data_IF_050641890464
#
_entry.id   IF_050641890464
#
_cell.length_a   1.000
_cell.length_b   1.000
_cell.length_c   1.000
_cell.angle_alpha   90.00
_cell.angle_beta   90.00
_cell.angle_gamma   90.00
#
_symmetry.space_group_name_H-M   'P 1'
#
loop_
_entity.id
_entity.type
_entity.pdbx_description
1 polymer ?
#
# COMPACT_ATOMS: atom_id res chain seq x y z
N UNK A 1 -22.46 -25.28 66.22
CA UNK A 1 -22.57 -25.10 65.61
C UNK A 1 -23.38 -26.19 64.47
N UNK A 2 -24.52 -25.45 63.94
CA UNK A 2 -25.90 -26.33 63.27
C UNK A 2 -25.21 -26.86 61.64
N UNK A 3 -25.25 -28.40 61.40
CA UNK A 3 -25.24 -28.84 60.56
C UNK A 3 -25.83 -28.33 59.73
N UNK A 4 -25.81 -27.36 58.40
CA UNK A 4 -26.78 -27.19 57.40
C UNK A 4 -27.11 -28.56 56.94
N UNK A 5 -28.46 -28.71 56.47
CA UNK A 5 -29.38 -29.55 55.80
C UNK A 5 -29.47 -30.10 54.59
N UNK A 6 -28.48 -28.99 53.84
CA UNK A 6 -28.62 -28.61 52.66
C UNK A 6 -27.34 -29.71 52.16
N UNK A 7 -26.08 -30.21 52.44
CA UNK A 7 -25.30 -30.87 51.90
C UNK A 7 -25.94 -32.36 51.90
N UNK A 8 -26.90 -32.51 52.90
CA UNK A 8 -27.15 -34.20 52.33
C UNK A 8 -28.19 -34.48 52.01
N UNK A 9 -29.19 -33.14 51.37
CA UNK A 9 -30.12 -33.54 50.40
C UNK A 9 -29.32 -33.13 49.05
N UNK A 10 -28.46 -32.73 48.60
CA UNK A 10 -27.68 -32.75 47.54
C UNK A 10 -27.03 -34.22 47.43
N UNK A 11 -26.80 -34.98 47.94
CA UNK A 11 -25.98 -36.06 48.00
C UNK A 11 -27.35 -37.45 47.72
N UNK A 12 -28.25 -36.95 48.50
CA UNK A 12 -29.27 -37.61 47.99
C UNK A 12 -30.06 -37.61 46.79
N UNK A 13 -30.30 -36.43 46.17
CA UNK A 13 -30.43 -35.80 44.98
C UNK A 13 -29.30 -36.40 44.06
N UNK A 14 -28.11 -36.26 44.12
CA UNK A 14 -27.04 -37.07 43.37
C UNK A 14 -27.67 -38.26 43.19
N UNK A 15 -27.38 -39.53 44.31
CA UNK A 15 -27.26 -40.99 43.90
C UNK A 15 -29.13 -41.16 43.93
N UNK A 16 -29.42 -40.42 43.97
CA UNK A 16 -31.14 -40.51 43.11
C UNK A 16 -31.13 -40.60 41.22
N UNK A 17 -30.36 -39.29 41.49
CA UNK A 17 -30.34 -38.91 39.82
C UNK A 17 -29.23 -40.14 38.97
N UNK A 18 -28.12 -40.66 39.96
CA UNK A 18 -27.18 -41.88 39.28
C UNK A 18 -27.73 -43.19 39.26
N UNK A 19 -28.72 -43.52 40.26
CA UNK A 19 -29.91 -44.15 40.26
C UNK A 19 -30.65 -44.25 39.36
N UNK A 20 -31.41 -43.17 38.89
CA UNK A 20 -32.25 -43.16 37.74
C UNK A 20 -31.74 -43.42 36.67
N UNK A 21 -30.21 -42.86 36.57
CA UNK A 21 -29.33 -42.89 34.88
C UNK A 21 -28.56 -44.24 35.18
N UNK A 22 -28.49 -44.95 36.36
CA UNK A 22 -27.92 -46.70 35.82
C UNK A 22 -29.53 -47.40 35.82
N UNK A 23 -30.85 -47.15 36.19
CA UNK A 23 -31.96 -47.91 36.02
C UNK A 23 -32.00 -47.83 34.68
N UNK A 24 -32.26 -46.48 33.52
CA UNK A 24 -32.17 -46.17 32.67
C UNK A 24 -31.70 -46.62 31.88
N UNK A 25 -30.07 -46.85 32.34
CA UNK A 25 -28.95 -47.88 31.42
C UNK A 25 -29.21 -49.37 31.31
N UNK A 26 -29.98 -49.89 32.28
CA UNK A 26 -30.13 -51.33 32.62
C UNK A 26 -31.54 -52.00 32.20
N UNK A 27 -32.57 -51.02 32.04
CA UNK A 27 -33.92 -51.02 31.05
C UNK A 27 -33.80 -51.40 29.48
N UNK A 28 -32.65 -51.17 29.49
CA UNK A 28 -32.80 -50.51 27.73
C UNK A 28 -31.88 -51.44 27.08
N UNK A 29 -32.12 -52.54 27.05
CA UNK A 29 -31.82 -53.56 26.35
C UNK A 29 -32.98 -54.01 25.45
N UNK A 30 -32.69 -53.45 24.42
CA UNK A 30 -33.17 -53.12 22.77
C UNK A 30 -33.98 -51.80 22.79
N UNK A 31 -33.65 -50.82 21.77
CA UNK A 31 -34.26 -49.86 21.75
C UNK A 31 -34.29 -48.42 21.98
N UNK A 32 -33.12 -48.23 22.04
CA UNK A 32 -32.56 -46.75 22.59
C UNK A 32 -33.05 -45.56 21.52
N UNK A 33 -34.41 -45.48 20.90
CA UNK A 33 -34.27 -44.13 20.55
C UNK A 33 -34.97 -43.43 21.33
N UNK A 34 -34.25 -41.88 21.84
CA UNK A 34 -34.99 -41.09 22.37
C UNK A 34 -36.54 -40.90 21.85
N UNK A 35 -37.24 -40.56 22.95
CA UNK A 35 -38.83 -40.07 22.67
C UNK A 35 -38.78 -39.14 21.92
N UNK A 36 -39.27 -39.71 20.95
CA UNK A 36 -39.75 -39.03 19.56
C UNK A 36 -40.04 -37.83 19.37
N UNK A 37 -40.63 -36.94 20.45
CA UNK A 37 -41.36 -35.35 20.66
C UNK A 37 -39.91 -34.76 21.24
N UNK A 38 -38.80 -35.66 22.26
CA UNK A 38 -37.46 -34.78 22.51
C UNK A 38 -36.65 -34.41 21.34
N UNK A 39 -36.41 -35.58 20.25
CA UNK A 39 -35.50 -35.77 19.72
C UNK A 39 -36.18 -34.72 18.25
N UNK A 40 -37.53 -34.79 17.85
CA UNK A 40 -37.99 -33.72 16.73
C UNK A 40 -37.73 -31.94 17.41
N UNK A 41 -37.93 -32.11 18.54
CA UNK A 41 -37.75 -30.40 19.02
C UNK A 41 -36.55 -30.18 19.35
N UNK A 42 -35.57 -30.77 19.70
CA UNK A 42 -33.85 -30.48 19.45
C UNK A 42 -33.60 -30.27 17.96
N UNK A 43 -34.46 -31.47 17.19
CA UNK A 43 -33.75 -31.39 15.39
C UNK A 43 -34.69 -29.98 15.08
N UNK A 44 -35.51 -29.41 15.58
CA UNK A 44 -36.27 -28.15 15.11
C UNK A 44 -35.43 -27.08 15.72
N UNK A 45 -35.06 -27.35 17.22
CA UNK A 45 -34.38 -26.04 17.71
C UNK A 45 -32.62 -25.91 17.29
N UNK A 46 -32.25 -27.27 16.34
CA UNK A 46 -30.99 -26.81 15.97
C UNK A 46 -31.11 -26.46 14.37
N UNK A 47 -32.44 -26.82 13.65
CA UNK A 47 -32.59 -26.35 12.32
C UNK A 47 -33.39 -25.03 12.89
N UNK A 48 -33.70 -24.31 13.70
CA UNK A 48 -33.59 -22.95 13.99
C UNK A 48 -32.64 -22.26 14.57
N UNK A 49 -31.83 -22.65 15.10
CA UNK A 49 -30.65 -22.29 15.61
C UNK A 49 -29.25 -22.07 14.26
N UNK A 50 -29.64 -23.25 13.63
CA UNK A 50 -28.87 -22.96 12.01
C UNK A 50 -30.03 -22.32 10.95
N UNK A 51 -30.91 -21.70 11.24
CA UNK A 51 -31.59 -21.35 10.14
C UNK A 51 -31.41 -19.58 10.86
N UNK A 52 -31.03 -19.45 12.15
CA UNK A 52 -30.68 -18.05 12.54
C UNK A 52 -29.23 -17.80 12.30
N UNK A 53 -28.68 -18.63 12.56
CA UNK A 53 -26.93 -18.33 12.17
C UNK A 53 -26.09 -18.51 10.67
N UNK A 54 -26.97 -19.95 10.05
CA UNK A 54 -26.35 -19.86 8.61
C UNK A 54 -27.59 -18.88 7.93
N UNK A 55 -26.87 -17.59 7.80
CA UNK A 55 -26.90 -17.11 6.49
C UNK A 55 -25.57 -17.02 5.84
N UNK A 56 -25.99 -17.38 4.28
CA UNK A 56 -24.91 -17.68 2.99
C UNK A 56 -23.90 -16.23 3.03
N UNK A 57 -24.88 -15.05 3.64
CA UNK A 57 -24.08 -14.21 3.70
C UNK A 57 -23.41 -13.33 4.69
N UNK A 58 -23.29 -14.24 5.93
CA UNK A 58 -22.12 -14.18 7.11
C UNK A 58 -20.80 -15.68 6.49
N UNK A 59 -20.32 -15.28 5.61
CA UNK A 59 -18.81 -15.80 5.56
C UNK A 59 -17.71 -15.29 7.27
N UNK A 60 -16.92 -15.63 7.56
CA UNK A 60 -15.67 -15.78 8.24
C UNK A 60 -15.45 -13.95 7.94
N UNK A 61 -15.25 -13.83 6.90
CA UNK A 61 -14.59 -12.89 6.43
C UNK A 61 -15.33 -11.37 6.80
N UNK A 62 -17.07 -10.74 6.74
CA UNK A 62 -17.66 -10.38 7.29
C UNK A 62 -18.03 -10.47 8.62
N UNK A 63 -17.52 -11.58 9.54
CA UNK A 63 -17.36 -11.60 10.91
C UNK A 63 -15.93 -10.31 11.17
N UNK A 64 -15.09 -11.11 10.25
CA UNK A 64 -13.98 -10.44 11.09
C UNK A 64 -13.62 -8.67 10.25
N UNK A 65 -14.25 -8.50 9.17
CA UNK A 65 -14.35 -7.09 8.89
C UNK A 65 -15.03 -6.92 10.00
N UNK A 66 -16.37 -6.95 10.70
CA UNK A 66 -17.48 -6.17 11.37
C UNK A 66 -16.72 -6.11 12.94
N UNK A 67 -15.57 -7.10 13.48
CA UNK A 67 -14.35 -6.88 14.57
C UNK A 67 -13.22 -5.82 14.36
N UNK A 68 -12.72 -5.66 13.03
CA UNK A 68 -11.84 -4.70 12.72
C UNK A 68 -12.13 -3.62 12.53
N UNK A 69 -13.57 -2.93 12.42
CA UNK A 69 -14.57 -1.91 11.93
C UNK A 69 -13.62 -0.81 13.14
N UNK A 70 -13.96 -0.96 14.32
CA UNK A 70 -13.49 0.20 15.13
C UNK A 70 -11.62 0.44 14.98
N UNK A 71 -10.92 -0.94 14.64
CA UNK A 71 -9.28 -0.77 14.01
C UNK A 71 -9.34 0.40 12.94
N UNK A 72 -9.90 0.28 11.48
CA UNK A 72 -10.03 0.59 10.63
C UNK A 72 -10.45 2.28 11.08
N UNK A 73 -11.18 2.29 11.90
CA UNK A 73 -12.29 3.91 12.06
C UNK A 73 -10.90 4.73 12.87
N UNK A 74 -9.93 3.97 13.93
CA UNK A 74 -8.71 4.51 14.14
C UNK A 74 -7.91 4.94 13.37
N UNK A 75 -7.32 3.61 12.23
CA UNK A 75 -6.21 4.02 11.55
C UNK A 75 -6.91 5.27 10.53
N UNK A 76 -8.33 5.03 9.50
CA UNK A 76 -8.41 5.96 8.99
C UNK A 76 -8.65 8.03 10.01
N UNK A 77 -8.91 7.61 11.25
CA UNK A 77 -8.23 8.80 11.58
C UNK A 77 -7.62 9.43 12.32
N UNK A 78 -6.52 8.36 11.98
CA UNK A 78 -4.93 9.04 12.34
C UNK A 78 -3.90 9.27 11.04
N UNK A 79 -4.80 8.76 10.32
CA UNK A 79 -4.24 9.33 8.44
C UNK A 79 -4.25 9.91 7.87
N UNK A 80 -5.58 10.79 8.51
CA UNK A 80 -6.15 11.90 8.10
C UNK A 80 -5.63 12.94 8.38
N UNK A 81 -5.13 12.74 9.89
CA UNK A 81 -4.35 13.71 10.81
C UNK A 81 -2.78 13.78 10.31
N UNK A 82 -2.09 12.85 9.76
CA UNK A 82 -0.79 12.59 9.54
C UNK A 82 -0.50 13.29 7.74
N UNK A 83 -1.76 12.97 7.41
CA UNK A 83 -1.80 13.66 5.39
C UNK A 83 -0.92 14.88 5.59
N UNK A 84 -1.62 16.14 6.30
CA UNK A 84 -1.05 17.45 6.34
C UNK A 84 0.53 17.16 6.42
N UNK A 85 0.73 16.56 7.79
CA UNK A 85 2.65 15.92 8.21
C UNK A 85 3.03 15.89 7.22
N UNK A 86 2.80 14.71 6.16
CA UNK A 86 3.25 13.90 5.14
C UNK A 86 3.95 14.63 4.14
N UNK A 87 2.43 15.88 3.73
CA UNK A 87 2.85 16.76 2.77
C UNK A 87 3.76 17.79 3.11
N UNK A 88 3.96 18.23 4.36
CA UNK A 88 5.10 19.02 4.73
C UNK A 88 6.26 18.72 4.95
N UNK A 89 6.80 17.14 4.83
CA UNK A 89 7.89 16.38 4.80
C UNK A 89 8.47 16.25 3.32
N UNK A 90 7.33 16.03 2.49
CA UNK A 90 8.03 16.20 0.92
C UNK A 90 8.38 17.68 0.85
N UNK A 91 7.32 18.82 1.35
CA UNK A 91 8.11 19.68 0.71
C UNK A 91 9.31 20.14 1.44
N UNK A 92 9.95 19.71 2.79
CA UNK A 92 10.71 20.22 3.25
C UNK A 92 12.14 19.62 2.80
N UNK A 93 11.77 17.87 2.80
CA UNK A 93 12.71 16.97 2.06
C UNK A 93 13.16 17.85 0.52
N UNK A 94 12.15 17.85 -0.37
CA UNK A 94 12.65 18.41 -1.86
C UNK A 94 13.20 19.78 -1.96
N UNK A 95 13.14 20.50 -0.30
CA UNK A 95 14.14 22.01 -0.59
C UNK A 95 15.34 22.03 0.46
N UNK A 96 15.30 21.02 0.86
CA UNK A 96 16.52 20.43 1.76
C UNK A 96 17.73 20.03 0.76
N UNK A 97 16.97 19.60 -0.38
CA UNK A 97 17.78 18.78 -1.25
C UNK A 97 17.98 19.94 -2.76
N UNK A 98 16.97 20.68 -2.74
CA UNK A 98 17.06 22.06 -3.43
C UNK A 98 18.32 22.98 -2.90
N UNK A 99 18.48 23.23 -1.75
CA UNK A 99 19.14 24.09 -1.26
C UNK A 99 20.97 23.42 -1.52
N UNK A 100 21.03 22.18 -1.48
CA UNK A 100 22.38 21.69 -1.04
C UNK A 100 22.85 21.78 -2.59
N UNK A 101 21.91 21.43 -3.95
CA UNK A 101 21.92 21.32 -5.20
C UNK A 101 22.28 23.03 -5.79
N UNK A 102 21.74 24.12 -5.21
CA UNK A 102 21.79 25.00 -5.77
C UNK A 102 23.23 25.84 -5.04
N UNK A 103 23.14 25.94 -3.59
CA UNK A 103 24.37 26.67 -2.96
C UNK A 103 25.67 25.38 -2.93
N UNK A 104 25.47 24.04 -2.89
CA UNK A 104 26.50 23.40 -2.66
C UNK A 104 27.04 23.21 -4.09
N UNK A 105 26.25 22.57 -5.04
CA UNK A 105 26.70 21.60 -6.22
C UNK A 105 27.01 22.99 -7.52
N UNK A 106 26.14 23.87 -7.21
CA UNK A 106 26.08 24.70 -8.77
C UNK A 106 27.58 25.13 -8.45
N UNK A 107 27.98 26.23 -7.92
CA UNK A 107 29.32 26.78 -7.77
C UNK A 107 30.51 25.70 -8.27
N UNK A 108 30.40 24.49 -7.52
CA UNK A 108 31.45 23.66 -8.08
C UNK A 108 31.53 22.84 -9.77
N UNK A 109 29.74 22.76 -10.23
CA UNK A 109 29.19 22.33 -11.34
C UNK A 109 30.32 23.96 -12.49
N UNK A 110 29.96 24.82 -11.83
CA UNK A 110 30.38 26.33 -12.64
C UNK A 110 31.76 26.30 -12.88
N UNK A 111 32.86 25.87 -11.80
CA UNK A 111 33.82 25.67 -11.76
C UNK A 111 34.60 24.79 -12.47
N UNK A 112 34.08 23.29 -12.84
CA UNK A 112 34.95 22.22 -12.89
C UNK A 112 34.35 21.74 -14.59
N UNK A 113 33.00 21.92 -14.84
CA UNK A 113 32.46 21.58 -15.78
C UNK A 113 32.89 22.22 -17.11
N UNK A 114 33.07 21.61 -18.86
CA UNK A 114 32.89 22.50 -19.65
C UNK A 114 31.07 23.30 -19.58
N UNK A 115 31.23 24.51 -20.30
CA UNK A 115 30.16 25.25 -20.55
C UNK A 115 28.69 24.67 -21.53
N UNK A 116 29.33 23.35 -22.02
CA UNK A 116 27.88 22.93 -22.94
C UNK A 116 27.22 22.00 -22.13
N UNK A 117 27.74 21.43 -21.05
CA UNK A 117 27.24 20.39 -19.81
C UNK A 117 26.89 21.41 -18.74
N UNK A 118 27.44 22.07 -17.92
CA UNK A 118 26.67 23.34 -17.31
C UNK A 118 25.50 23.31 -17.82
N UNK A 119 25.53 24.23 -19.11
CA UNK A 119 23.91 24.33 -19.80
C UNK A 119 23.08 23.27 -19.42
N UNK A 120 23.40 21.81 -19.90
CA UNK A 120 22.80 20.81 -19.93
C UNK A 120 21.86 20.50 -18.50
N UNK A 121 23.15 20.65 -17.55
CA UNK A 121 22.75 20.65 -16.21
C UNK A 121 21.58 21.40 -15.31
N UNK A 122 21.80 22.82 -15.76
CA UNK A 122 20.99 23.72 -15.89
C UNK A 122 19.39 23.73 -16.27
N UNK A 123 19.54 23.38 -17.80
CA UNK A 123 18.07 23.23 -18.46
C UNK A 123 17.63 22.04 -18.44
N UNK A 124 18.04 20.71 -17.81
CA UNK A 124 17.79 19.48 -17.86
C UNK A 124 17.09 19.48 -16.31
N UNK A 125 17.92 20.28 -15.33
CA UNK A 125 18.01 20.17 -13.64
C UNK A 125 16.89 21.35 -13.40
N UNK A 126 15.88 22.14 -13.85
CA UNK A 126 15.06 23.44 -13.81
C UNK A 126 13.79 22.95 -14.75
N UNK A 127 13.85 22.40 -15.82
CA UNK A 127 12.96 21.70 -16.63
C UNK A 127 11.98 20.44 -15.77
N UNK A 128 13.07 19.73 -15.14
CA UNK A 128 12.44 18.48 -14.10
C UNK A 128 11.67 18.95 -13.14
N UNK A 129 12.58 19.93 -11.93
CA UNK A 129 11.70 20.44 -11.38
C UNK A 129 10.53 21.06 -11.43
N UNK A 130 10.69 22.37 -12.58
CA UNK A 130 9.19 22.42 -13.38
C UNK A 130 8.01 21.44 -12.84
N UNK A 131 8.36 20.51 -13.53
CA UNK A 131 7.76 19.26 -13.76
C UNK A 131 7.45 18.52 -12.58
N UNK A 132 8.18 18.49 -11.63
CA UNK A 132 7.83 17.91 -10.29
C UNK A 132 6.68 18.87 -9.73
N UNK A 133 7.00 19.90 -9.63
CA UNK A 133 6.49 20.75 -8.78
C UNK A 133 4.87 21.40 -9.35
N UNK A 134 4.76 21.23 -10.61
CA UNK A 134 3.52 20.86 -11.18
C UNK A 134 2.84 19.85 -11.09
N UNK A 135 3.17 18.69 -11.41
CA UNK A 135 2.36 17.56 -11.05
C UNK A 135 1.96 17.41 -9.82
N UNK A 136 2.50 17.86 -9.09
CA UNK A 136 2.33 17.66 -7.37
C UNK A 136 2.03 18.68 -7.03
N UNK A 137 1.75 19.85 -7.22
CA UNK A 137 0.22 20.52 -7.17
C UNK A 137 -0.56 20.30 -7.77
N UNK A 138 -1.02 19.63 -9.21
CA UNK A 138 -2.20 19.35 -9.66
C UNK A 138 -2.08 17.80 -9.04
N UNK A 139 -1.40 17.00 -8.51
CA UNK A 139 -2.45 15.72 -7.70
C UNK A 139 -2.55 16.62 -6.44
N UNK A 140 -2.26 16.99 -5.47
CA UNK A 140 -2.90 17.73 -4.55
C UNK A 140 -4.55 18.22 -4.62
N UNK A 141 -4.33 19.36 -5.64
CA UNK A 141 -5.00 20.72 -5.76
C UNK A 141 -6.35 19.79 -6.20
N UNK A 142 -6.35 18.83 -7.32
CA UNK A 142 -7.34 18.05 -8.16
C UNK A 142 -8.04 17.48 -7.69
N UNK A 143 -9.30 17.40 -7.52
CA UNK A 143 -10.20 16.49 -6.71
C UNK A 143 -9.92 15.34 -7.67
N UNK A 144 -10.47 14.41 -6.82
CA UNK A 144 -10.03 12.62 -7.51
C UNK A 144 -11.14 12.39 -8.70
N UNK A 145 -12.34 13.26 -8.38
CA UNK A 145 -13.57 13.05 -9.30
C UNK A 145 -14.48 12.26 -8.17
N UNK A 146 -15.94 12.90 -8.06
CA UNK A 146 -17.17 12.28 -7.14
C UNK A 146 -18.02 11.91 -8.04
N UNK A 147 -18.50 10.70 -7.85
CA UNK A 147 -19.96 10.64 -8.49
C UNK A 147 -20.80 11.14 -8.53
N UNK A 148 -21.85 12.00 -10.00
CA UNK A 148 -23.19 12.80 -10.02
C UNK A 148 -24.23 12.40 -8.98
N UNK A 149 -24.95 13.41 -8.18
CA UNK A 149 -26.00 12.90 -7.69
C UNK A 149 -27.19 13.01 -8.52
N UNK A 150 -27.32 13.18 -9.83
CA UNK A 150 -28.70 13.05 -10.46
C UNK A 150 -28.74 11.72 -11.05
N UNK A 151 -29.57 11.21 -11.08
CA UNK A 151 -30.01 9.94 -11.66
C UNK A 151 -29.99 9.87 -13.17
N UNK A 152 -28.76 9.40 -13.17
CA UNK A 152 -28.40 9.49 -15.20
C UNK A 152 -28.60 7.68 -14.93
N UNK A 153 -28.64 7.32 -16.49
CA UNK A 153 -28.88 6.15 -17.01
C UNK A 153 -27.67 5.27 -17.03
N UNK A 154 -27.03 5.67 -15.87
CA UNK A 154 -25.27 5.18 -15.83
C UNK A 154 -25.50 3.48 -15.10
N UNK A 155 -24.99 2.51 -15.88
CA UNK A 155 -25.64 1.69 -15.02
C UNK A 155 -24.39 1.18 -14.10
N UNK A 156 -25.55 1.08 -12.90
CA UNK A 156 -24.98 0.54 -11.58
C UNK A 156 -24.82 -0.74 -11.08
N UNK A 157 -23.09 -0.79 -10.41
CA UNK A 157 -23.13 -2.38 -10.06
C UNK A 157 -23.64 -2.35 -9.05
N UNK A 158 -23.43 -1.38 -7.96
CA UNK A 158 -23.73 -1.27 -5.98
C UNK A 158 -24.15 0.05 -6.05
N UNK A 159 -24.83 -0.09 -4.69
CA UNK A 159 -25.34 1.17 -3.76
C UNK A 159 -23.79 1.20 -2.87
N UNK A 160 -23.65 2.46 -2.02
CA UNK A 160 -22.81 2.50 -1.28
C UNK A 160 -23.26 2.51 0.07
N UNK A 161 -23.00 1.67 0.97
CA UNK A 161 -24.17 1.63 2.17
C UNK A 161 -23.28 3.02 2.92
N UNK A 162 -21.95 3.54 3.00
CA UNK A 162 -21.57 4.61 3.82
C UNK A 162 -22.41 5.79 3.07
N UNK A 163 -22.79 6.08 2.01
CA UNK A 163 -22.91 7.22 0.91
C UNK A 163 -24.56 7.26 0.56
N UNK A 164 -24.90 5.75 0.57
CA UNK A 164 -26.34 5.63 0.08
C UNK A 164 -26.59 6.34 -0.69
N UNK A 165 -25.60 6.03 -2.06
CA UNK A 165 -25.75 6.71 -3.38
C UNK A 165 -25.19 5.33 -4.52
N UNK A 166 -26.11 5.32 -5.72
CA UNK A 166 -25.38 4.55 -6.53
C UNK A 166 -24.19 4.67 -6.77
N UNK A 167 -23.42 3.60 -7.23
CA UNK A 167 -21.83 3.78 -7.09
C UNK A 167 -21.85 3.51 -8.80
N UNK A 168 -20.89 4.19 -9.51
CA UNK A 168 -21.19 3.92 -10.98
C UNK A 168 -19.68 2.85 -11.11
N UNK A 169 -19.59 2.19 -12.26
CA UNK A 169 -18.54 0.81 -12.57
C UNK A 169 -17.01 1.83 -11.71
N UNK A 170 -16.09 0.80 -11.58
CA UNK A 170 -14.86 1.27 -11.35
C UNK A 170 -15.12 2.21 -9.46
N UNK A 171 -16.01 2.13 -9.44
CA UNK A 171 -16.06 3.65 -7.99
C UNK A 171 -15.93 2.72 -7.06
N UNK A 172 -15.31 3.60 -5.82
CA UNK A 172 -15.18 2.56 -4.19
C UNK A 172 -15.74 3.82 -3.43
N UNK A 173 -15.49 3.83 -2.13
CA UNK A 173 -15.80 4.16 -0.87
C UNK A 173 -14.72 4.66 -0.31
N UNK A 174 -14.10 5.57 -0.17
CA UNK A 174 -12.90 5.74 0.53
C UNK A 174 -13.08 6.27 2.02
N UNK A 175 -12.51 5.94 3.16
CA UNK A 175 -13.19 5.76 4.32
C UNK A 175 -12.61 6.95 4.66
N UNK A 176 -11.05 7.75 4.67
CA UNK A 176 -10.32 8.52 5.38
C UNK A 176 -11.17 10.25 4.57
N UNK A 177 -10.86 10.17 2.74
CA UNK A 177 -12.13 10.98 2.32
C UNK A 177 -13.38 10.95 2.94
N UNK A 178 -14.19 10.37 3.47
CA UNK A 178 -15.30 10.14 3.60
C UNK A 178 -16.06 10.00 2.37
N UNK A 179 -16.00 9.58 1.24
CA UNK A 179 -16.47 10.06 -0.03
C UNK A 179 -16.33 8.82 -1.25
N UNK A 180 -17.51 8.97 -2.26
CA UNK A 180 -17.16 7.76 -3.41
C UNK A 180 -16.25 8.46 -4.54
N UNK A 181 -14.89 7.42 -4.84
CA UNK A 181 -14.39 8.50 -5.78
C UNK A 181 -14.52 7.99 -6.88
N UNK A 182 -14.49 8.26 -8.35
CA UNK A 182 -14.60 7.48 -9.36
C UNK A 182 -13.31 6.83 -10.26
N UNK A 183 -13.35 6.10 -10.46
CA UNK A 183 -12.25 4.87 -11.17
C UNK A 183 -11.25 5.20 -9.57
N UNK A 184 -11.81 5.08 -8.65
CA UNK A 184 -10.25 4.96 -7.62
C UNK A 184 -9.06 3.88 -7.30
N UNK A 185 -8.45 4.42 -7.32
CA UNK A 185 -6.72 3.87 -7.40
C UNK A 185 -6.55 3.39 -5.64
N UNK A 186 -6.21 4.40 -4.97
CA UNK A 186 -5.98 4.51 -3.64
C UNK A 186 -6.04 5.92 -3.11
N UNK A 187 -5.98 5.99 -1.75
CA UNK A 187 -5.83 7.33 -0.90
C UNK A 187 -4.77 7.43 -0.60
N UNK A 188 -3.90 8.34 -1.02
CA UNK A 188 -2.06 8.80 -0.85
C UNK A 188 -1.81 9.57 0.37
N UNK A 189 -0.94 9.61 1.75
CA UNK A 189 -1.51 10.42 2.44
C UNK A 189 -0.41 11.38 2.26
N UNK A 190 0.31 11.09 1.17
CA UNK A 190 1.77 11.74 0.72
C UNK A 190 1.21 13.33 -0.41
N UNK A 191 0.03 12.90 -0.64
CA UNK A 191 -0.64 14.09 -1.25
C UNK A 191 -1.90 14.63 -0.55
N UNK A 192 -2.38 13.82 0.57
CA UNK A 192 -3.20 14.55 1.58
C UNK A 192 -4.42 14.44 1.01
N UNK A 193 -4.55 13.51 -0.13
CA UNK A 193 -5.48 13.65 -1.19
C UNK A 193 -6.21 11.70 -2.01
N UNK A 194 -7.43 11.77 -2.25
CA UNK A 194 -7.74 10.52 -2.54
C UNK A 194 -7.15 10.32 -4.53
N UNK A 195 -6.22 9.72 -5.17
CA UNK A 195 -6.29 9.00 -6.40
C UNK A 195 -7.18 8.26 -6.86
N UNK A 196 -7.65 9.46 -7.93
CA UNK A 196 -8.84 8.70 -8.74
C UNK A 196 -8.80 9.38 -9.88
N UNK A 197 -9.80 8.89 -10.70
CA UNK A 197 -10.02 8.90 -12.03
C UNK A 197 -9.97 10.70 -12.88
N UNK A 198 -9.85 11.61 -12.24
CA UNK A 198 -9.31 13.19 -12.23
C UNK A 198 -7.81 13.43 -12.37
N UNK A 199 -7.51 12.83 -11.29
CA UNK A 199 -6.11 13.39 -10.53
C UNK A 199 -5.07 11.94 -11.07
N UNK A 200 -5.33 10.92 -11.01
CA UNK A 200 -4.04 10.00 -11.33
C UNK A 200 -3.48 9.96 -12.25
N UNK A 201 -3.50 10.41 -13.35
CA UNK A 201 -2.55 11.07 -14.45
C UNK A 201 -1.04 12.15 -13.87
N UNK A 202 -1.84 13.20 -13.24
CA UNK A 202 -1.45 13.85 -12.26
C UNK A 202 -0.30 12.94 -11.05
N UNK A 203 -0.64 11.91 -10.48
CA UNK A 203 0.25 11.50 -9.22
C UNK A 203 1.33 10.57 -10.10
N UNK A 204 0.99 9.69 -11.46
CA UNK A 204 1.85 9.02 -12.33
C UNK A 204 2.78 9.40 -12.51
N UNK A 205 2.69 11.16 -13.13
CA UNK A 205 3.32 11.70 -13.80
C UNK A 205 4.75 12.62 -12.62
N UNK A 206 3.84 12.76 -11.64
CA UNK A 206 4.82 13.34 -10.27
C UNK A 206 5.83 12.17 -10.15
N UNK A 207 5.18 10.79 -9.99
CA UNK A 207 6.36 9.87 -9.34
C UNK A 207 7.21 9.64 -10.17
N UNK A 208 6.75 10.13 -11.72
CA UNK A 208 8.01 9.57 -12.87
C UNK A 208 9.11 10.59 -12.87
N UNK A 209 8.70 12.24 -12.75
CA UNK A 209 9.27 13.08 -12.97
C UNK A 209 10.04 12.95 -11.27
N UNK A 210 9.75 12.66 -10.37
CA UNK A 210 10.58 13.01 -8.81
C UNK A 210 11.11 11.68 -9.00
N UNK A 211 11.16 10.49 -9.61
CA UNK A 211 12.03 9.12 -9.91
C UNK A 211 13.17 9.65 -10.82
N UNK A 212 12.50 10.45 -11.95
CA UNK A 212 13.93 10.92 -12.74
C UNK A 212 15.03 11.63 -12.16
N UNK A 213 14.39 12.96 -11.42
CA UNK A 213 14.75 13.63 -11.07
C UNK A 213 16.20 13.23 -9.79
N UNK A 214 15.38 12.38 -8.85
CA UNK A 214 16.21 11.48 -7.78
C UNK A 214 17.43 10.94 -8.47
N UNK A 215 17.10 9.95 -9.33
CA UNK A 215 17.70 9.40 -10.20
C UNK A 215 18.44 10.31 -10.93
N UNK A 216 18.41 11.16 -11.49
CA UNK A 216 19.60 11.92 -12.13
C UNK A 216 20.52 12.59 -11.24
N UNK A 217 20.42 13.32 -10.02
CA UNK A 217 20.87 13.75 -8.82
C UNK A 217 21.59 12.94 -8.29
N UNK A 218 21.59 11.63 -8.25
CA UNK A 218 22.52 10.07 -7.48
C UNK A 218 23.44 9.85 -8.84
N UNK A 219 23.15 9.92 -10.02
CA UNK A 219 23.78 9.49 -11.13
C UNK A 219 25.11 10.48 -11.10
N UNK A 220 24.47 11.65 -11.25
CA UNK A 220 25.64 12.88 -11.03
C UNK A 220 26.13 13.43 -10.26
N UNK A 221 25.85 12.63 -8.88
CA UNK A 221 26.39 13.12 -7.87
C UNK A 221 27.40 11.75 -7.26
N UNK A 222 27.61 10.79 -7.81
CA UNK A 222 27.95 9.77 -7.33
C UNK A 222 29.42 10.11 -7.43
N UNK A 223 30.32 10.75 -8.26
CA UNK A 223 31.69 10.79 -7.82
C UNK A 223 31.56 11.99 -6.96
N UNK A 224 31.03 13.03 -6.84
CA UNK A 224 31.65 13.73 -5.51
C UNK A 224 30.85 12.99 -4.21
N UNK A 225 30.25 12.44 -4.26
CA UNK A 225 29.72 10.96 -2.91
C UNK A 225 30.87 10.79 -2.33
N UNK A 226 31.59 9.59 -3.53
CA UNK A 226 32.52 8.87 -3.40
C UNK A 226 33.88 9.85 -3.02
N UNK A 227 34.06 11.09 -3.23
CA UNK A 227 34.79 12.00 -2.47
C UNK A 227 34.71 12.44 -1.09
N UNK A 228 33.52 12.59 -1.22
CA UNK A 228 32.99 13.09 0.12
C UNK A 228 32.78 12.45 1.54
N UNK A 229 33.04 10.72 0.87
CA UNK A 229 33.41 9.88 1.82
C UNK A 229 34.04 9.71 2.22
N UNK A 230 35.22 9.49 0.97
CA UNK A 230 36.41 9.09 1.45
C UNK A 230 37.25 10.03 2.53
N UNK A 231 36.67 11.47 2.17
CA UNK A 231 37.30 12.34 2.63
C UNK A 231 36.86 12.12 4.69
N UNK A 232 35.67 12.10 4.93
CA UNK A 232 35.42 11.62 5.97
C UNK A 232 36.05 10.73 6.55
N UNK A 233 36.03 9.38 5.78
CA UNK A 233 36.62 8.52 6.39
C UNK A 233 38.00 8.69 7.10
N UNK A 234 39.07 9.52 6.17
CA UNK A 234 40.21 10.15 6.38
C UNK A 234 40.31 10.86 7.44
N UNK A 235 38.92 12.08 8.06
CA UNK A 235 39.04 12.68 9.04
C UNK A 235 39.24 11.37 10.33
N UNK A 236 37.46 10.51 10.15
CA UNK A 236 37.92 9.50 11.54
C UNK A 236 38.60 8.97 11.85
N UNK A 237 39.97 8.55 11.06
CA UNK A 237 41.06 8.10 11.39
C UNK A 237 42.66 8.95 12.12
N UNK A 238 42.37 10.03 11.11
CA UNK A 238 43.26 11.10 12.34
C UNK A 238 42.51 11.73 13.67
N UNK A 239 41.32 11.44 13.71
CA UNK A 239 40.63 12.16 15.42
C UNK A 239 40.76 10.88 15.97
N UNK A 240 40.65 9.83 15.64
CA UNK A 240 41.39 8.67 16.51
C UNK A 240 42.52 8.16 16.72
N UNK A 241 43.43 8.60 15.79
CA UNK A 241 44.68 8.82 16.04
C UNK A 241 45.07 9.77 16.95
N UNK A 242 44.62 11.35 17.24
CA UNK A 242 44.66 12.34 17.95
C UNK A 242 44.30 11.82 19.54
N UNK A 243 43.02 10.89 19.71
CA UNK A 243 42.79 10.66 21.05
C UNK A 243 43.33 9.45 21.47
N UNK A 244 44.77 9.04 21.33
CA UNK A 244 45.42 8.24 21.74
C UNK A 244 44.65 7.14 21.73
N UNK A 245 43.98 6.37 20.55
CA UNK A 245 43.14 5.09 20.57
C UNK A 245 44.06 4.72 19.48
N UNK A 246 45.04 3.45 19.85
CA UNK A 246 45.65 2.95 18.67
C UNK A 246 44.97 2.14 17.93
N UNK A 247 44.83 2.34 16.41
CA UNK A 247 44.67 1.46 15.02
C UNK A 247 44.92 0.52 14.95
N UNK A 248 44.52 -0.71 15.86
CA UNK A 248 45.64 -1.71 15.84
C UNK A 248 44.42 -2.62 15.87
N UNK A 249 43.34 -2.81 15.63
CA UNK A 249 42.11 -3.54 16.25
C UNK A 249 41.45 -3.96 14.37
N UNK A 250 41.34 -3.42 13.61
CA UNK A 250 40.64 -4.00 12.44
C UNK A 250 41.66 -4.07 10.62
N UNK A 251 42.47 -3.02 10.79
CA UNK A 251 42.84 -2.61 9.42
C UNK A 251 43.85 -4.10 9.24
N UNK A 252 44.45 -4.50 10.41
CA UNK A 252 45.48 -5.51 10.33
C UNK A 252 44.91 -6.62 9.43
N UNK A 253 43.80 -7.26 9.81
CA UNK A 253 42.89 -8.10 9.56
C UNK A 253 42.67 -8.48 8.47
N UNK A 254 42.68 -7.35 7.50
CA UNK A 254 42.26 -7.22 6.39
C UNK A 254 43.42 -7.00 5.34
N UNK A 255 44.68 -7.51 5.69
CA UNK A 255 46.12 -7.16 5.07
C UNK A 255 46.33 -6.33 3.75
N UNK A 256 46.03 -5.14 4.52
CA UNK A 256 45.86 -4.00 3.22
C UNK A 256 47.48 -3.25 3.51
N UNK A 257 48.19 -3.22 4.76
CA UNK A 257 49.28 -2.46 5.17
C UNK A 257 49.99 -3.52 5.84
N UNK A 258 51.17 -3.16 5.23
CA UNK A 258 52.79 -3.82 5.99
C UNK A 258 53.32 -3.43 6.90
N UNK A 259 54.13 -3.53 8.13
CA UNK A 259 54.28 -3.01 9.04
C UNK A 259 55.52 -2.14 8.57
N UNK A 260 55.26 -0.36 8.53
CA UNK A 260 56.98 0.20 8.52
C UNK A 260 56.81 1.55 7.12
N UNK A 261 55.68 2.22 6.74
CA UNK A 261 55.67 3.30 6.14
C UNK A 261 54.67 4.15 6.72
N UNK A 262 55.41 4.89 7.39
CA UNK A 262 54.98 6.09 8.34
C UNK A 262 55.94 7.14 7.39
N UNK A 263 55.29 6.96 6.50
CA UNK A 263 55.55 8.56 5.66
C UNK A 263 55.27 9.25 4.41
N UNK A 264 54.32 9.81 4.85
CA UNK A 264 53.74 11.69 4.42
C UNK A 264 53.74 12.00 5.55
N UNK A 265 54.52 12.84 5.81
CA UNK A 265 54.83 14.36 6.33
C UNK A 265 53.78 15.47 5.41
N UNK A 266 52.45 15.28 5.12
CA UNK A 266 52.05 16.66 5.59
C UNK A 266 50.98 16.48 6.96
N UNK A 267 50.63 17.66 7.51
CA UNK A 267 49.64 17.72 8.27
C UNK A 267 48.36 17.96 7.38
N UNK A 268 47.25 16.97 7.60
CA UNK A 268 46.07 16.86 6.88
C UNK A 268 45.45 17.92 6.50
N UNK A 269 44.80 18.84 5.90
CA UNK A 269 44.76 20.06 5.57
C UNK A 269 43.57 20.48 7.01
N UNK A 270 43.59 21.64 7.45
CA UNK A 270 43.05 21.98 8.38
C UNK A 270 41.28 21.83 7.86
N UNK A 271 40.53 21.28 8.01
CA UNK A 271 39.20 20.91 7.65
C UNK A 271 38.32 22.18 8.61
N UNK A 272 37.62 23.51 7.86
CA UNK A 272 37.03 24.06 8.50
C UNK A 272 35.36 23.42 8.78
N UNK A 273 34.86 23.48 10.06
CA UNK A 273 34.03 22.76 10.57
C UNK A 273 32.62 22.95 9.24
N UNK A 274 33.04 24.16 8.23
CA UNK A 274 31.71 24.22 7.01
C UNK A 274 32.15 23.24 6.43
N UNK A 275 33.19 22.82 6.19
CA UNK A 275 33.98 21.73 4.93
C UNK A 275 33.52 20.48 5.44
N UNK A 276 33.17 20.29 6.82
CA UNK A 276 32.49 18.96 7.62
C UNK A 276 31.33 18.63 6.93
N UNK A 277 30.48 19.82 7.20
CA UNK A 277 29.19 19.80 7.31
C UNK A 277 28.72 19.83 5.53
N UNK A 278 29.47 20.23 4.75
CA UNK A 278 29.70 20.40 3.43
C UNK A 278 29.49 18.62 2.38
N UNK A 279 30.71 17.99 3.13
CA UNK A 279 30.97 16.71 3.04
C UNK A 279 29.69 15.63 3.64
N UNK A 280 29.22 15.94 4.86
CA UNK A 280 27.94 15.56 5.53
C UNK A 280 26.53 15.76 3.96
N UNK A 281 26.79 16.84 3.89
CA UNK A 281 25.31 17.39 3.05
C UNK A 281 25.47 16.74 1.70
N UNK A 282 26.46 16.68 1.02
CA UNK A 282 26.76 16.03 -0.16
C UNK A 282 26.11 14.44 -0.37
N UNK A 283 26.72 13.73 1.20
CA UNK A 283 26.50 12.30 1.45
C UNK A 283 24.29 12.12 2.29
N UNK A 284 24.26 12.90 2.35
CA UNK A 284 22.83 13.06 2.99
C UNK A 284 22.01 13.30 1.47
N UNK A 285 22.51 13.97 0.47
CA UNK A 285 21.82 13.85 -0.59
C UNK A 285 21.98 12.94 -1.24
N UNK A 286 23.04 12.05 -1.70
CA UNK A 286 23.32 11.49 -2.17
C UNK A 286 22.00 10.41 -1.50
N UNK A 287 22.61 9.73 -0.62
CA UNK A 287 21.55 8.48 -0.14
C UNK A 287 20.38 8.41 -0.34
N UNK A 288 19.81 9.81 0.30
CA UNK A 288 18.51 10.48 0.28
C UNK A 288 17.36 10.37 -1.15
N UNK A 289 18.46 11.19 -2.14
CA UNK A 289 17.84 10.63 -3.77
C UNK A 289 18.15 9.29 -4.25
N UNK A 290 19.27 8.24 -3.74
CA UNK A 290 19.27 6.99 -4.40
C UNK A 290 18.41 6.23 -3.41
N UNK A 291 18.02 6.41 -2.12
CA UNK A 291 17.17 5.78 -1.64
C UNK A 291 15.67 6.05 -2.14
N UNK A 292 14.48 6.98 -2.55
CA UNK A 292 13.88 7.59 -3.20
C UNK A 292 13.96 7.44 -4.75
N UNK A 293 15.06 6.99 -5.42
CA UNK A 293 14.99 7.01 -6.91
C UNK A 293 14.67 5.13 -7.09
N UNK A 294 15.12 4.68 -6.17
CA UNK A 294 14.21 2.74 -5.92
C UNK A 294 13.09 2.67 -5.30
N UNK A 295 12.79 3.30 -4.34
CA UNK A 295 11.42 3.12 -3.98
C UNK A 295 10.66 3.40 -4.52
N UNK A 296 10.83 4.89 -5.23
CA UNK A 296 9.56 5.82 -5.41
C UNK A 296 9.30 4.52 -7.21
N UNK A 297 10.83 4.62 -7.90
CA UNK A 297 10.67 4.08 -9.29
C UNK A 297 9.89 2.62 -8.99
N UNK A 298 10.36 1.58 -7.94
CA UNK A 298 9.29 0.55 -7.77
C UNK A 298 7.87 0.89 -8.18
N UNK A 299 7.56 2.03 -7.20
CA UNK A 299 6.25 1.80 -7.09
C UNK A 299 5.72 2.77 -8.65
N UNK A 300 6.57 3.42 -9.33
CA UNK A 300 6.12 3.55 -10.65
C UNK A 300 5.77 2.80 -11.57
N UNK A 301 6.74 1.82 -11.64
CA UNK A 301 6.52 1.18 -12.34
C UNK A 301 5.88 -0.20 -12.10
N UNK A 302 5.57 -0.41 -11.22
CA UNK A 302 4.39 -0.94 -10.37
C UNK A 302 3.15 -0.52 -11.21
N UNK A 303 2.86 0.86 -10.91
CA UNK A 303 1.85 2.03 -11.59
C UNK A 303 1.84 1.73 -13.27
N UNK A 304 2.90 1.63 -13.85
CA UNK A 304 2.68 1.34 -15.28
C UNK A 304 2.40 0.23 -15.57
N UNK A 305 2.28 -0.78 -14.98
CA UNK A 305 1.99 -2.34 -15.29
C UNK A 305 0.64 -2.18 -15.44
N UNK A 306 0.03 -1.69 -14.00
CA UNK A 306 -1.68 -1.05 -13.83
C UNK A 306 -1.92 -0.66 -14.64
N UNK A 307 -1.93 0.51 -15.09
CA UNK A 307 -2.10 1.63 -16.61
C UNK A 307 -1.97 0.39 -18.07
N UNK A 308 -0.93 0.32 -17.76
CA UNK A 308 -1.02 -0.52 -19.52
C UNK A 308 -1.42 -1.96 -19.64
N UNK A 309 -2.61 -2.52 -18.49
CA UNK A 309 -3.47 -3.39 -18.51
C UNK A 309 -4.64 -2.70 -18.17
N UNK A 310 -4.73 -1.45 -18.08
CA UNK A 310 -5.95 -0.67 -17.81
C UNK A 310 -7.00 -0.82 -16.57
N UNK A 311 -5.93 -1.32 -15.20
CA UNK A 311 -6.21 -1.49 -14.08
C UNK A 311 -6.03 -0.50 -13.18
N UNK A 312 -7.05 -0.40 -11.94
CA UNK A 312 -6.60 -0.07 -11.04
C UNK A 312 -5.93 -0.80 -9.69
N UNK A 313 -5.13 -0.45 -9.27
CA UNK A 313 -4.76 -1.07 -7.73
C UNK A 313 -5.71 -1.82 -7.06
N UNK A 314 -6.84 -1.01 -6.53
CA UNK A 314 -8.41 -2.12 -6.32
C UNK A 314 -8.73 -3.41 -7.70
N UNK A 315 -8.74 -2.80 -8.49
CA UNK A 315 -9.10 -3.76 -9.87
C UNK A 315 -8.37 -4.85 -9.77
N UNK A 316 -6.58 -4.83 -9.39
CA UNK A 316 -6.10 -5.59 -9.50
C UNK A 316 -6.44 -7.09 -8.57
N UNK A 317 -6.31 -6.21 -7.10
CA UNK A 317 -6.55 -7.31 -6.12
C UNK A 317 -7.88 -7.69 -5.93
N UNK A 318 -9.02 -7.11 -6.78
CA UNK A 318 -10.12 -7.75 -6.98
C UNK A 318 -10.48 -9.33 -8.35
N UNK A 319 -9.65 -8.74 -9.07
CA UNK A 319 -9.14 -9.64 -10.07
C UNK A 319 -8.66 -10.90 -9.79
N UNK A 320 -7.27 -10.85 -8.98
CA UNK A 320 -6.46 -11.85 -8.40
C UNK A 320 -7.37 -12.75 -7.24
N UNK A 321 -8.02 -11.83 -6.93
CA UNK A 321 -9.01 -12.92 -5.77
C UNK A 321 -10.12 -14.02 -6.45
N UNK A 322 -10.96 -13.04 -7.35
CA UNK A 322 -11.64 -13.76 -8.41
C UNK A 322 -11.11 -14.73 -8.94
N UNK A 323 -9.96 -14.58 -9.38
CA UNK A 323 -8.64 -15.72 -10.23
C UNK A 323 -8.92 -16.95 -8.77
N UNK A 324 -8.23 -16.69 -8.33
CA UNK A 324 -7.84 -17.94 -7.16
C UNK A 324 -9.32 -18.36 -6.33
N UNK A 325 -10.55 -17.47 -6.59
CA UNK A 325 -11.63 -18.12 -6.07
C UNK A 325 -12.20 -18.90 -7.68
N UNK A 326 -11.90 -18.95 -8.64
CA UNK A 326 -12.55 -19.01 -9.72
C UNK A 326 -11.70 -20.83 -10.29
N UNK A 327 -10.22 -20.65 -10.13
CA UNK A 327 -9.27 -21.69 -9.82
C UNK A 327 -10.12 -22.97 -8.69
N UNK A 328 -10.15 -22.31 -7.56
CA UNK A 328 -10.76 -23.43 -6.19
C UNK A 328 -12.38 -23.86 -6.99
N UNK A 329 -13.19 -23.26 -8.29
CA UNK A 329 -14.11 -23.66 -8.43
C UNK A 329 -13.81 -24.73 -9.85
N UNK A 330 -12.92 -24.69 -10.47
CA UNK A 330 -12.28 -25.32 -11.55
C UNK A 330 -13.04 -24.53 -12.93
N UNK A 331 -13.56 -22.91 -12.44
CA UNK A 331 -13.94 -22.18 -13.98
C UNK A 331 -12.32 -21.41 -14.09
N UNK A 332 -11.95 -21.53 -15.33
CA UNK A 332 -10.81 -20.93 -15.86
C UNK A 332 -11.58 -19.50 -16.70
N UNK A 333 -11.19 -17.98 -16.19
CA UNK A 333 -11.69 -16.94 -17.14
C UNK A 333 -10.40 -17.07 -17.85
N UNK A 334 -10.48 -17.09 -19.32
CA UNK A 334 -10.36 -16.57 -20.59
C UNK A 334 -10.03 -15.17 -20.59
N UNK A 335 -8.95 -14.33 -20.17
CA UNK A 335 -8.81 -12.84 -20.97
C UNK A 335 -8.94 -12.86 -22.20
N UNK A 336 -10.05 -12.33 -22.64
CA UNK A 336 -9.94 -12.09 -24.54
C UNK A 336 -9.34 -10.76 -25.11
N UNK A 337 -8.84 -10.26 -23.79
CA UNK A 337 -8.80 -8.66 -24.19
C UNK A 337 -6.65 -8.60 -24.57
N UNK A 338 -7.10 -7.82 -25.90
CA UNK A 338 -5.66 -7.77 -26.75
C UNK A 338 -5.02 -6.81 -25.54
N UNK A 339 -3.59 -6.69 -25.09
CA UNK A 339 -2.72 -6.08 -24.38
C UNK A 339 -3.06 -4.56 -25.33
N UNK A 340 -3.22 -3.35 -24.59
CA UNK A 340 -3.38 -2.25 -24.86
C UNK A 340 -1.89 -1.52 -25.15
N UNK A 341 -1.26 -2.36 -26.35
CA UNK A 341 0.35 -1.72 -26.90
C UNK A 341 -0.13 -1.52 -28.05
N UNK A 342 -0.12 -0.43 -28.77
CA UNK A 342 -0.09 0.37 -29.62
C UNK A 342 -0.95 1.03 -30.68
N UNK A 343 -2.07 1.48 -30.50
CA UNK A 343 -3.31 1.44 -31.32
C UNK A 343 -4.23 2.92 -30.71
N UNK A 344 -3.93 3.43 -29.72
CA UNK A 344 -4.48 4.47 -29.03
C UNK A 344 -3.82 5.67 -29.15
N UNK A 345 -3.80 7.31 -29.77
CA UNK A 345 -3.26 8.44 -29.30
C UNK A 345 -3.32 8.72 -27.75
N UNK A 346 -2.42 8.63 -27.15
CA UNK A 346 -2.41 9.05 -26.10
C UNK A 346 -3.21 10.55 -26.41
N UNK A 347 -4.52 10.73 -25.40
CA UNK A 347 -4.88 12.56 -24.71
C UNK A 347 -5.55 12.76 -25.54
N UNK A 348 -6.73 12.46 -26.69
CA UNK A 348 -7.44 12.70 -27.32
C UNK A 348 -9.18 12.51 -27.31
N UNK A 349 -9.99 11.62 -26.26
CA UNK A 349 -11.28 11.85 -26.19
C UNK A 349 -12.10 11.38 -24.80
N UNK A 350 -13.45 12.57 -24.38
CA UNK A 350 -13.39 12.23 -23.21
C UNK A 350 -14.49 10.72 -23.47
N UNK A 351 -14.89 10.15 -24.58
CA UNK A 351 -16.14 9.11 -24.25
C UNK A 351 -16.65 7.87 -25.28
N UNK A 352 -15.25 7.33 -25.40
CA UNK A 352 -15.50 6.65 -25.92
C UNK A 352 -15.00 5.04 -25.60
N UNK A 353 -14.88 5.04 -23.99
CA UNK A 353 -14.63 4.22 -23.15
C UNK A 353 -16.10 2.78 -23.01
N UNK A 354 -17.03 3.87 -23.55
CA UNK A 354 -18.52 3.05 -23.26
C UNK A 354 -18.45 1.82 -23.64
N UNK A 355 -18.48 1.78 -25.32
CA UNK A 355 -18.76 0.80 -25.66
C UNK A 355 -18.24 -0.32 -26.09
N UNK A 356 -16.78 -0.48 -25.37
CA UNK A 356 -16.04 -1.99 -25.15
C UNK A 356 -16.31 -2.40 -23.92
N UNK A 357 -16.77 -1.79 -22.94
CA UNK A 357 -17.12 -2.31 -21.64
C UNK A 357 -18.34 -2.53 -21.63
N UNK A 358 -19.26 -2.06 -22.46
CA UNK A 358 -20.94 -2.43 -22.59
C UNK A 358 -20.24 -3.77 -22.95
N UNK A 359 -20.09 -3.88 -24.38
CA UNK A 359 -20.38 -5.97 -24.62
C UNK A 359 -19.38 -6.39 -23.70
N UNK A 360 -18.71 -6.10 -22.80
CA UNK A 360 -17.84 -7.53 -21.39
C UNK A 360 -18.82 -7.35 -20.62
N UNK A 361 -19.91 -6.61 -19.69
CA UNK A 361 -20.77 -6.16 -18.91
C UNK A 361 -21.95 -7.15 -19.49
N UNK A 362 -22.21 -7.02 -20.98
CA UNK A 362 -23.44 -8.11 -21.74
C UNK A 362 -22.89 -9.22 -21.11
N UNK A 363 -21.79 -9.59 -21.79
CA UNK A 363 -21.72 -11.24 -21.71
C UNK A 363 -21.67 -11.73 -20.34
N UNK A 364 -21.19 -10.76 -19.63
CA UNK A 364 -20.78 -11.36 -18.23
C UNK A 364 -22.39 -11.81 -17.63
N UNK A 365 -23.35 -10.87 -18.16
CA UNK A 365 -24.78 -11.04 -17.59
C UNK A 365 -25.45 -12.14 -17.76
N UNK A 366 -25.30 -12.33 -19.25
CA UNK A 366 -25.44 -13.54 -20.28
C UNK A 366 -25.08 -14.87 -19.81
N UNK A 367 -24.18 -14.65 -19.01
CA UNK A 367 -23.65 -16.20 -18.37
C UNK A 367 -24.39 -15.77 -17.15
N UNK A 368 -24.15 -15.34 -16.32
CA UNK A 368 -25.13 -14.95 -14.99
C UNK A 368 -26.33 -15.66 -14.96
N UNK A 369 -26.99 -15.37 -15.86
CA UNK A 369 -28.47 -15.61 -16.47
C UNK A 369 -28.50 -17.23 -16.81
N UNK A 370 -27.47 -17.65 -17.20
CA UNK A 370 -27.46 -18.74 -18.07
C UNK A 370 -27.20 -19.38 -16.98
N UNK A 371 -26.33 -19.30 -15.92
CA UNK A 371 -26.45 -20.42 -14.68
C UNK A 371 -27.13 -20.16 -13.84
N UNK A 372 -28.22 -19.03 -13.93
CA UNK A 372 -29.28 -18.85 -13.01
C UNK A 372 -30.22 -20.01 -13.15
N UNK A 373 -30.18 -20.14 -14.59
CA UNK A 373 -31.50 -20.95 -15.33
C UNK A 373 -30.89 -22.41 -15.21
N UNK A 374 -30.11 -23.03 -15.03
CA UNK A 374 -28.89 -23.82 -15.22
C UNK A 374 -29.34 -24.54 -13.36
N UNK A 375 -29.12 -23.72 -12.51
CA UNK A 375 -29.29 -23.98 -11.64
C UNK A 375 -31.07 -24.13 -11.08
N UNK A 376 -31.76 -23.73 -11.71
CA UNK A 376 -33.24 -23.82 -11.11
C UNK A 376 -33.66 -25.89 -12.04
N UNK A 377 -33.04 -26.15 -12.69
CA UNK A 377 -34.13 -27.74 -13.30
C UNK A 377 -33.30 -28.33 -12.54
N UNK A 378 -32.16 -28.89 -11.80
CA UNK A 378 -31.85 -30.08 -10.80
C UNK A 378 -32.31 -29.13 -9.51
#
# INVERSE_FOLDING_TARGET
>A
MHLCPTFLLLLLRWVRLHLWVRRWRCSNGNNSRLPTCAQRRWAYLRVMVRSLYYNSLTSSDVIMDSLMEPIFWVVDVLTRWFGPVFVCLVVVLTSSILLIAYVGLLPMVLSTYSPPWIAWHIGYGHWNLVMIIFHYYKAIRTAPGYPPKVKNEVPFVSVCKKCIIPKPARTHHCGICNACVLKMDHHCPWLNNCVGHFNHRYFFCFCLFLTLGCAYCSISGRNLFLDAYSAIERFKHTDLEKSGIPVTGMGLLIGILTPGQSTYQTPPPTYTFRDKMFHKSIIYMWVLTSTVAVALGGLTIWHAVLISRGETSIERHINNKETERNATRGKSLVDTSPPALWTCPLWERPDLGHLSNQKRHDACLSQSEQNRLETSIE
#
